data_IF_682477687893
#
_entry.id   IF_682477687893
#
_cell.length_a   1.000
_cell.length_b   1.000
_cell.length_c   1.000
_cell.angle_alpha   90.00
_cell.angle_beta   90.00
_cell.angle_gamma   90.00
#
_symmetry.space_group_name_H-M   'P 1'
#
loop_
_entity.id
_entity.type
_entity.pdbx_description
1 polymer ?
#
# COMPACT_ATOMS: atom_id res chain seq x y z
N UNK A 1 -11.80 -22.30 10.38
CA UNK A 1 -12.46 -22.94 8.76
C UNK A 1 -13.44 -21.88 8.89
N UNK A 2 -13.11 -20.44 8.03
CA UNK A 2 -13.92 -19.88 7.12
C UNK A 2 -14.10 -18.84 6.47
N UNK A 3 -12.21 -19.32 5.52
CA UNK A 3 -11.60 -17.97 5.08
C UNK A 3 -11.47 -17.99 3.28
N UNK A 4 -12.42 -19.04 2.58
CA UNK A 4 -12.19 -19.29 1.25
C UNK A 4 -13.04 -18.00 0.29
N UNK A 5 -14.22 -17.18 1.33
CA UNK A 5 -15.04 -15.95 0.68
C UNK A 5 -14.43 -14.88 0.25
N UNK A 6 -13.76 -14.74 1.56
CA UNK A 6 -13.01 -13.92 1.41
C UNK A 6 -11.79 -13.33 -0.06
N UNK A 7 -11.86 -14.73 -0.38
CA UNK A 7 -10.76 -14.73 -1.73
C UNK A 7 -11.54 -14.78 -2.88
N UNK A 8 -12.68 -15.17 -3.31
CA UNK A 8 -13.73 -15.11 -4.49
C UNK A 8 -14.07 -13.45 -4.42
N UNK A 9 -14.03 -12.62 -3.28
CA UNK A 9 -14.59 -10.92 -3.50
C UNK A 9 -12.98 -10.60 -3.97
N UNK A 10 -12.23 -10.57 -3.35
CA UNK A 10 -10.66 -9.89 -3.39
C UNK A 10 -10.47 -10.47 -5.72
N UNK A 11 -11.02 -11.43 -6.30
CA UNK A 11 -11.01 -12.28 -7.35
C UNK A 11 -12.27 -11.36 -8.62
N UNK A 12 -13.17 -11.29 -7.66
CA UNK A 12 -14.56 -10.81 -8.19
C UNK A 12 -14.13 -9.25 -8.86
N UNK A 13 -13.58 -8.47 -7.82
CA UNK A 13 -13.08 -6.74 -7.91
C UNK A 13 -11.85 -6.32 -9.11
N UNK A 14 -11.07 -7.74 -9.44
CA UNK A 14 -10.76 -7.85 -10.74
C UNK A 14 -10.92 -7.97 -11.71
N UNK A 15 -11.99 -8.49 -11.89
CA UNK A 15 -12.97 -9.23 -13.63
C UNK A 15 -14.07 -7.73 -13.61
N UNK A 16 -14.10 -7.25 -12.45
CA UNK A 16 -15.23 -6.37 -13.40
C UNK A 16 -14.93 -5.12 -13.92
N UNK A 17 -15.46 -4.81 -15.15
CA UNK A 17 -14.37 -3.69 -16.27
C UNK A 17 -14.93 -2.38 -15.25
N UNK A 18 -14.11 -0.90 -15.93
CA UNK A 18 -14.60 -0.13 -14.79
C UNK A 18 -15.53 0.52 -15.45
N UNK A 19 -16.48 0.73 -14.48
CA UNK A 19 -17.82 1.34 -14.26
C UNK A 19 -17.50 2.30 -12.94
N UNK A 20 -17.27 3.56 -13.23
CA UNK A 20 -17.42 4.58 -12.09
C UNK A 20 -17.30 4.53 -10.87
N UNK A 21 -16.31 3.99 -10.21
CA UNK A 21 -15.98 4.28 -8.93
C UNK A 21 -16.01 4.60 -7.92
N UNK A 22 -17.59 5.52 -7.17
CA UNK A 22 -17.66 6.27 -6.37
C UNK A 22 -18.83 5.98 -5.29
N UNK A 23 -19.18 4.85 -5.47
CA UNK A 23 -19.86 3.96 -4.20
C UNK A 23 -20.32 2.32 -4.40
N UNK A 24 -18.65 1.85 -4.62
CA UNK A 24 -18.78 0.50 -4.99
C UNK A 24 -19.62 -0.56 -3.23
N UNK A 25 -20.64 -0.60 -3.45
CA UNK A 25 -21.41 -1.62 -2.12
C UNK A 25 -20.27 -2.37 -2.38
N UNK A 26 -19.88 -3.32 -1.12
CA UNK A 26 -18.93 -4.40 -0.79
C UNK A 26 -19.93 -5.59 -1.25
N UNK A 27 -21.43 -5.41 0.00
CA UNK A 27 -22.24 -6.65 -0.80
C UNK A 27 -22.68 -6.65 -2.06
N UNK A 28 -22.38 -5.60 -3.55
CA UNK A 28 -22.36 -5.78 -4.78
C UNK A 28 -21.02 -6.53 -4.69
N UNK A 29 -20.23 -6.49 -4.63
CA UNK A 29 -19.31 -6.88 -4.92
C UNK A 29 -18.88 -8.27 -4.53
N UNK A 30 -19.39 -9.10 -3.39
CA UNK A 30 -19.58 -10.24 -2.37
C UNK A 30 -20.78 -10.90 -3.40
N UNK A 31 -21.53 -10.43 -3.51
CA UNK A 31 -22.91 -11.02 -4.57
C UNK A 31 -22.31 -11.63 -5.76
N UNK A 32 -21.65 -10.72 -6.42
CA UNK A 32 -21.09 -11.04 -8.10
C UNK A 32 -19.74 -12.38 -7.91
N UNK A 33 -19.15 -12.32 -6.75
CA UNK A 33 -17.99 -12.81 -6.83
C UNK A 33 -19.00 -14.26 -6.06
N UNK A 34 -20.14 -14.22 -5.20
CA UNK A 34 -19.96 -15.55 -5.16
C UNK A 34 -21.03 -16.27 -6.30
N UNK A 35 -21.89 -15.50 -7.22
CA UNK A 35 -22.16 -15.82 -8.16
C UNK A 35 -21.17 -16.48 -9.29
N UNK A 36 -20.21 -15.88 -9.37
CA UNK A 36 -19.04 -16.20 -10.26
C UNK A 36 -18.63 -17.23 -9.90
N UNK A 37 -17.85 -17.55 -8.34
CA UNK A 37 -17.78 -18.72 -7.84
C UNK A 37 -18.95 -20.30 -7.86
N UNK A 38 -19.71 -19.88 -8.09
CA UNK A 38 -20.93 -20.91 -8.74
C UNK A 38 -20.68 -21.41 -9.37
N UNK A 39 -20.27 -20.86 -10.76
CA UNK A 39 -20.24 -20.62 -12.01
C UNK A 39 -18.98 -21.20 -12.69
N UNK A 40 -17.63 -21.64 -12.18
CA UNK A 40 -16.45 -21.48 -11.73
C UNK A 40 -15.83 -22.48 -11.09
N UNK A 41 -16.35 -22.79 -9.86
CA UNK A 41 -15.65 -24.01 -9.06
C UNK A 41 -16.23 -25.19 -8.80
N UNK A 42 -15.47 -25.63 -7.80
CA UNK A 42 -16.12 -27.32 -7.38
C UNK A 42 -16.99 -27.28 -6.56
N UNK A 43 -17.50 -28.10 -6.06
CA UNK A 43 -18.58 -28.65 -5.16
C UNK A 43 -18.35 -28.48 -3.81
N UNK A 44 -17.22 -28.97 -3.82
CA UNK A 44 -16.10 -28.96 -2.39
C UNK A 44 -15.81 -27.31 -1.82
N UNK A 45 -15.54 -26.57 -2.86
CA UNK A 45 -15.27 -25.57 -2.72
C UNK A 45 -16.38 -24.03 -2.44
N UNK A 46 -17.61 -24.53 -2.94
CA UNK A 46 -19.08 -24.25 -3.14
C UNK A 46 -19.63 -24.27 -1.76
N UNK A 47 -19.22 -25.77 -0.75
CA UNK A 47 -20.38 -25.64 0.31
C UNK A 47 -19.24 -25.37 1.24
N UNK A 48 -17.92 -24.95 1.24
CA UNK A 48 -17.31 -23.82 1.93
C UNK A 48 -17.03 -22.58 1.83
N UNK A 49 -17.46 -22.27 0.95
CA UNK A 49 -18.04 -20.84 0.44
C UNK A 49 -19.57 -20.26 1.14
N UNK A 50 -20.38 -21.56 1.12
CA UNK A 50 -21.59 -21.44 1.66
C UNK A 50 -21.88 -21.41 3.57
N UNK A 51 -20.93 -21.52 3.85
CA UNK A 51 -20.29 -21.81 5.25
C UNK A 51 -19.88 -20.34 5.77
N UNK A 52 -19.43 -19.35 4.40
CA UNK A 52 -19.13 -17.84 5.01
C UNK A 52 -20.19 -17.01 5.27
N UNK A 53 -19.99 -16.35 6.24
CA UNK A 53 -21.55 -15.35 6.87
C UNK A 53 -20.98 -14.56 5.66
N UNK A 54 -21.84 -13.57 5.01
CA UNK A 54 -21.74 -12.59 3.76
C UNK A 54 -21.14 -11.36 5.06
N UNK A 55 -21.95 -10.86 6.09
CA UNK A 55 -21.94 -10.05 6.63
C UNK A 55 -20.72 -10.01 7.35
N UNK A 56 -19.77 -11.12 7.60
CA UNK A 56 -18.45 -11.15 8.54
C UNK A 56 -17.63 -10.53 7.35
N UNK A 57 -18.01 -10.79 6.06
CA UNK A 57 -16.99 -10.66 5.26
C UNK A 57 -16.75 -9.41 4.92
N UNK A 58 -18.25 -8.45 4.58
CA UNK A 58 -18.24 -7.55 3.99
C UNK A 58 -17.56 -6.67 5.54
N UNK A 59 -17.97 -6.36 6.67
CA UNK A 59 -17.29 -5.98 7.97
C UNK A 59 -15.64 -5.81 8.01
N UNK A 60 -15.55 -7.44 7.34
CA UNK A 60 -13.83 -7.53 7.91
C UNK A 60 -12.87 -6.40 6.45
N UNK A 61 -13.43 -6.41 5.49
CA UNK A 61 -13.38 -5.80 4.34
C UNK A 61 -13.77 -4.24 3.91
N UNK A 62 -14.89 -3.54 4.69
CA UNK A 62 -14.93 -2.34 5.09
C UNK A 62 -13.65 -2.00 6.43
N UNK A 63 -13.87 -2.49 7.45
CA UNK A 63 -12.82 -2.47 8.88
C UNK A 63 -11.07 -1.75 8.30
N UNK A 64 -10.88 -3.06 7.08
CA UNK A 64 -9.57 -2.96 6.61
C UNK A 64 -9.58 -1.65 5.95
N UNK A 65 -10.49 -1.08 4.76
CA UNK A 65 -10.27 -0.08 4.46
C UNK A 65 -10.56 1.43 5.00
N UNK A 66 -11.24 0.76 5.86
CA UNK A 66 -11.25 2.37 6.67
C UNK A 66 -10.17 2.71 7.66
N UNK A 67 -9.49 1.48 7.85
CA UNK A 67 -8.07 1.34 9.16
C UNK A 67 -7.20 2.10 8.15
N UNK A 68 -6.86 1.37 6.53
CA UNK A 68 -5.87 1.90 5.90
C UNK A 68 -5.98 3.28 5.81
N UNK A 69 -7.80 3.78 5.21
CA UNK A 69 -7.61 5.12 5.06
C UNK A 69 -8.00 6.13 6.25
N UNK A 70 -7.94 5.92 7.71
CA UNK A 70 -8.33 6.21 8.53
C UNK A 70 -6.98 7.30 8.63
N UNK A 71 -7.71 7.95 10.48
CA UNK A 71 -6.87 9.27 10.43
C UNK A 71 -5.79 8.66 11.55
N UNK A 72 -5.79 7.37 12.00
CA UNK A 72 -5.00 6.76 12.82
C UNK A 72 -4.18 6.11 13.30
N UNK A 73 -2.76 6.15 12.88
CA UNK A 73 -1.59 5.09 12.90
C UNK A 73 -2.44 3.87 13.46
N UNK A 74 -2.61 3.83 15.07
CA UNK A 74 -2.19 3.16 15.94
C UNK A 74 -3.53 2.07 15.41
N UNK A 75 -4.76 2.65 14.96
CA UNK A 75 -5.90 1.37 14.63
C UNK A 75 -5.69 0.83 13.64
N UNK A 76 -4.56 0.85 12.74
CA UNK A 76 -3.99 -0.62 12.37
C UNK A 76 -3.57 -1.61 12.55
N UNK A 77 -2.90 -1.31 14.07
CA UNK A 77 -2.46 -2.43 14.87
C UNK A 77 -3.81 -3.79 14.97
N UNK A 78 -4.99 -3.36 14.69
CA UNK A 78 -6.34 -4.25 14.67
C UNK A 78 -6.12 -5.02 13.64
N UNK A 79 -5.91 -4.74 12.62
CA UNK A 79 -5.63 -6.12 10.91
C UNK A 79 -4.56 -6.86 11.15
N UNK A 80 -3.69 -6.74 12.39
CA UNK A 80 -2.58 -7.53 12.18
C UNK A 80 -2.84 -8.96 12.27
N UNK A 81 -3.60 -9.55 13.53
CA UNK A 81 -3.76 -11.09 13.51
C UNK A 81 -4.09 -11.22 12.32
N UNK A 82 -5.93 -10.38 11.81
CA UNK A 82 -6.30 -10.46 10.44
C UNK A 82 -5.45 -11.06 9.37
N UNK A 83 -4.85 -10.09 8.98
CA UNK A 83 -3.99 -10.26 7.77
C UNK A 83 -2.95 -11.09 8.21
N UNK A 84 -2.25 -12.16 9.11
CA UNK A 84 -1.54 -13.41 9.38
C UNK A 84 -2.70 -14.42 9.20
N UNK A 85 -3.76 -14.40 9.49
CA UNK A 85 -4.68 -15.18 9.01
C UNK A 85 -5.24 -15.61 7.95
N UNK A 86 -5.06 -14.53 6.85
CA UNK A 86 -5.58 -14.73 5.69
C UNK A 86 -4.23 -15.32 4.55
N UNK A 87 -3.20 -14.59 5.03
CA UNK A 87 -1.94 -14.51 4.28
C UNK A 87 -1.48 -15.99 3.81
N UNK A 88 -1.40 -17.21 4.74
CA UNK A 88 -1.28 -18.07 3.97
C UNK A 88 -2.34 -18.89 3.24
N UNK A 89 -3.58 -18.62 3.61
CA UNK A 89 -4.65 -18.87 2.74
C UNK A 89 -4.74 -18.22 1.24
N UNK A 90 -3.76 -16.79 1.04
CA UNK A 90 -3.44 -16.22 -0.29
C UNK A 90 -2.35 -16.96 -0.66
N UNK A 91 -1.70 -17.49 0.01
CA UNK A 91 -0.39 -17.80 -0.59
C UNK A 91 -0.81 -19.01 -0.88
N UNK A 92 -1.72 -19.99 -0.48
CA UNK A 92 -2.04 -21.05 -0.94
C UNK A 92 -2.07 -21.65 -2.57
N UNK A 93 -2.95 -20.92 -3.41
CA UNK A 93 -3.70 -20.97 -4.85
C UNK A 93 -2.91 -19.84 -5.29
N UNK A 94 -2.43 -20.44 -6.69
CA UNK A 94 -1.34 -19.67 -8.14
C UNK A 94 -2.27 -17.97 -8.13
N UNK A 95 -3.49 -18.10 -8.24
CA UNK A 95 -4.39 -16.75 -8.60
C UNK A 95 -4.27 -15.95 -7.87
N UNK A 96 -4.14 -16.30 -6.26
CA UNK A 96 -4.28 -15.67 -5.43
C UNK A 96 -3.00 -14.96 -4.45
N UNK A 97 -1.62 -15.95 -4.91
CA UNK A 97 -0.46 -14.98 -4.22
C UNK A 97 -0.13 -13.85 -4.82
N UNK A 98 -0.50 -13.52 -5.80
CA UNK A 98 -0.68 -12.02 -6.35
C UNK A 98 -0.68 -10.73 -5.23
N UNK A 99 -1.86 -11.13 -4.12
CA UNK A 99 -2.82 -10.52 -3.19
C UNK A 99 -1.81 -10.77 -2.08
N UNK A 100 -1.56 -12.22 -2.07
CA UNK A 100 -0.80 -12.60 -1.04
C UNK A 100 1.02 -11.57 -0.83
N UNK A 101 1.47 -10.94 -2.14
CA UNK A 101 2.38 -10.41 -2.30
C UNK A 101 2.31 -9.06 -1.44
N UNK A 102 1.18 -8.36 -1.91
CA UNK A 102 0.81 -7.26 -1.73
C UNK A 102 0.51 -6.98 -0.24
N UNK A 103 -0.48 -8.18 0.45
CA UNK A 103 -0.78 -7.74 1.62
C UNK A 103 0.77 -8.23 2.76
N UNK A 104 1.67 -9.03 2.11
CA UNK A 104 3.06 -8.74 2.88
C UNK A 104 3.64 -7.96 2.69
N UNK A 105 3.94 -7.04 1.90
CA UNK A 105 4.51 -5.93 2.19
C UNK A 105 3.77 -5.09 2.90
N UNK A 106 2.54 -5.16 3.53
CA UNK A 106 2.10 -4.44 4.82
C UNK A 106 1.87 -4.69 5.74
N UNK A 107 2.16 -6.43 6.11
CA UNK A 107 2.26 -6.43 7.50
C UNK A 107 2.93 -5.72 8.65
N UNK A 108 4.17 -5.58 8.32
CA UNK A 108 5.06 -4.18 8.83
C UNK A 108 4.49 -3.31 9.20
N UNK A 109 3.39 -2.58 8.51
CA UNK A 109 2.71 -1.68 9.10
C UNK A 109 1.77 -1.69 10.05
N UNK A 110 0.91 -2.95 10.17
CA UNK A 110 0.09 -3.52 11.39
C UNK A 110 0.99 -3.45 12.31
N UNK A 111 2.58 -4.86 12.55
CA UNK A 111 3.41 -4.28 13.45
C UNK A 111 3.70 -3.24 14.18
N UNK A 112 4.29 -2.15 12.94
CA UNK A 112 4.69 -0.88 13.71
C UNK A 112 3.46 -0.03 14.31
N UNK A 113 2.09 -0.20 14.20
CA UNK A 113 0.93 0.32 14.71
C UNK A 113 1.03 -0.24 16.30
N UNK A 114 0.86 -2.13 16.03
CA UNK A 114 0.75 -2.57 17.51
C UNK A 114 1.95 -2.03 18.49
N UNK A 115 3.81 -1.92 17.71
CA UNK A 115 4.77 -1.35 18.33
C UNK A 115 3.88 0.05 18.99
N UNK A 116 4.16 0.87 18.02
CA UNK A 116 3.09 2.66 18.53
C UNK A 116 2.29 2.50 19.75
N UNK A 117 1.53 1.41 19.55
CA UNK A 117 0.33 1.16 20.75
C UNK A 117 0.95 1.26 21.93
N UNK A 118 2.11 -0.04 22.39
CA UNK A 118 2.57 -0.03 23.31
C UNK A 118 3.76 0.87 23.72
N UNK A 119 4.12 2.11 23.31
CA UNK A 119 4.62 3.35 23.77
C UNK A 119 4.04 3.48 24.99
N UNK A 120 4.98 4.16 26.27
CA UNK A 120 4.31 4.00 27.12
C UNK A 120 3.41 5.80 27.01
N UNK A 121 2.81 5.82 27.76
CA UNK A 121 1.85 7.45 27.30
C UNK A 121 2.66 8.65 28.14
N UNK A 122 2.93 9.49 27.13
CA UNK A 122 3.56 10.88 27.35
C UNK A 122 2.92 11.35 28.84
N UNK A 123 4.02 12.05 29.78
CA UNK A 123 3.73 12.24 31.20
C UNK A 123 1.81 13.29 30.90
N UNK A 124 0.96 12.64 31.58
CA UNK A 124 -0.01 13.20 31.41
C UNK A 124 -0.28 14.64 31.88
N UNK A 125 -0.68 15.82 30.71
CA UNK A 125 -0.12 17.39 31.34
C UNK A 125 -1.27 17.22 32.08
N UNK A 126 -1.22 18.38 33.36
CA UNK A 126 -2.10 19.13 34.56
C UNK A 126 -3.49 19.57 33.38
N UNK A 127 -3.89 19.23 32.57
CA UNK A 127 -4.71 20.25 31.63
C UNK A 127 -5.81 18.56 31.14
N UNK A 128 -7.23 18.85 30.83
CA UNK A 128 -7.69 18.21 30.12
C UNK A 128 -6.80 17.07 28.67
N UNK A 129 -7.20 16.09 28.61
CA UNK A 129 -6.33 14.95 27.86
C UNK A 129 -6.95 15.85 26.54
N UNK A 130 -5.50 16.21 25.38
CA UNK A 130 -5.77 16.81 24.72
C UNK A 130 -6.37 15.58 23.05
N UNK A 131 -6.94 15.54 22.42
CA UNK A 131 -8.28 15.15 21.58
C UNK A 131 -6.97 13.77 20.81
N UNK A 132 -7.18 12.70 20.90
CA UNK A 132 -6.23 11.87 20.47
C UNK A 132 -5.45 11.97 19.27
N UNK A 133 -4.33 11.85 19.25
CA UNK A 133 -3.26 12.37 18.66
C UNK A 133 -2.25 11.50 17.68
N UNK A 134 -2.08 11.39 16.21
CA UNK A 134 -0.98 10.52 16.04
C UNK A 134 0.16 11.09 16.49
N UNK A 135 1.66 9.43 16.16
CA UNK A 135 2.32 9.99 16.71
C UNK A 135 3.45 11.03 16.07
N UNK A 136 4.58 11.35 16.30
CA UNK A 136 5.27 12.60 15.91
C UNK A 136 6.30 12.01 14.57
N UNK A 137 6.25 12.02 13.33
CA UNK A 137 6.81 11.35 12.33
C UNK A 137 8.69 11.04 12.52
N UNK A 138 9.06 11.56 13.61
CA UNK A 138 10.32 10.97 14.46
C UNK A 138 10.30 10.15 15.20
N UNK A 139 9.17 9.36 15.52
CA UNK A 139 8.30 8.05 16.20
C UNK A 139 8.74 7.00 15.35
N UNK A 140 7.87 7.77 14.26
CA UNK A 140 7.71 6.47 12.99
C UNK A 140 9.09 6.42 12.30
N UNK A 141 10.00 7.24 12.58
CA UNK A 141 11.70 7.13 11.29
C UNK A 141 11.94 5.69 12.60
N UNK A 142 11.95 6.53 13.53
CA UNK A 142 13.12 5.67 14.55
C UNK A 142 12.25 3.79 14.66
N UNK A 143 11.10 4.18 14.86
CA UNK A 143 10.31 2.48 14.25
C UNK A 143 11.11 1.86 12.78
N UNK A 144 10.34 2.73 12.09
CA UNK A 144 10.82 1.94 10.64
C UNK A 144 12.28 1.76 10.32
N UNK A 145 13.83 2.58 10.90
CA UNK A 145 15.18 2.16 10.81
C UNK A 145 15.13 0.56 11.37
N UNK A 146 14.63 0.51 13.01
CA UNK A 146 14.77 -0.44 13.92
C UNK A 146 13.94 -1.92 12.47
N UNK A 147 13.10 -1.53 12.23
CA UNK A 147 12.11 -2.72 11.69
C UNK A 147 12.81 -2.65 10.33
N UNK A 148 13.78 -1.97 9.66
CA UNK A 148 13.93 -2.06 8.30
C UNK A 148 16.07 -2.57 8.17
N UNK A 149 16.29 -2.36 9.37
CA UNK A 149 18.01 -2.68 9.63
C UNK A 149 18.22 -4.05 9.49
N UNK A 150 17.74 -5.21 10.34
CA UNK A 150 17.70 -6.91 10.10
C UNK A 150 17.40 -7.06 8.28
N UNK A 151 16.50 -6.42 7.12
CA UNK A 151 16.00 -7.07 6.16
C UNK A 151 17.47 -7.75 5.25
N UNK A 152 16.88 -8.64 5.05
CA UNK A 152 17.80 -8.92 3.86
C UNK A 152 17.22 -8.55 2.58
N UNK A 153 18.17 -8.38 1.46
CA UNK A 153 17.97 -8.09 -0.02
C UNK A 153 16.83 -8.63 -0.35
N UNK A 154 15.72 -8.10 -0.75
CA UNK A 154 14.97 -9.18 -1.54
C UNK A 154 15.85 -9.90 -2.74
N UNK A 155 14.80 -10.91 -3.30
CA UNK A 155 15.34 -11.54 -4.01
C UNK A 155 15.81 -11.62 -5.30
N UNK A 156 14.63 -10.83 -5.83
CA UNK A 156 14.79 -10.44 -7.29
C UNK A 156 15.51 -8.77 -7.33
N UNK A 157 15.92 -7.95 -5.95
CA UNK A 157 15.91 -6.79 -6.28
C UNK A 157 17.81 -6.69 -6.82
N UNK A 158 18.39 -7.84 -6.30
CA UNK A 158 20.25 -7.53 -6.92
C UNK A 158 20.30 -7.65 -8.86
N UNK A 159 19.32 -8.49 -9.34
CA UNK A 159 19.33 -8.49 -10.26
C UNK A 159 19.07 -7.10 -11.24
N UNK A 160 17.80 -7.00 -11.05
CA UNK A 160 16.73 -5.66 -11.70
C UNK A 160 17.58 -4.07 -10.92
N UNK A 161 17.76 -4.36 -9.87
CA UNK A 161 17.64 -2.47 -9.53
C UNK A 161 19.19 -1.93 -9.80
N UNK A 162 20.50 -2.33 -10.60
CA UNK A 162 21.24 -1.79 -11.38
C UNK A 162 20.38 -1.11 -12.69
N UNK A 163 19.22 -1.96 -13.59
CA UNK A 163 18.96 -1.07 -14.63
C UNK A 163 17.63 -0.64 -14.15
N UNK A 164 16.88 -0.64 -13.32
CA UNK A 164 15.88 0.73 -12.88
C UNK A 164 16.57 1.70 -12.23
N UNK A 165 17.55 1.45 -11.62
CA UNK A 165 18.45 2.67 -11.31
C UNK A 165 18.54 3.55 -12.83
N UNK A 166 19.24 3.14 -13.85
CA UNK A 166 19.65 3.69 -14.87
C UNK A 166 18.52 4.74 -15.65
N UNK A 167 16.91 3.84 -15.61
CA UNK A 167 15.67 4.15 -15.82
C UNK A 167 15.42 5.40 -15.34
N UNK A 168 15.67 5.80 -13.68
CA UNK A 168 15.26 6.54 -13.11
C UNK A 168 16.24 7.70 -12.95
N UNK A 169 17.31 7.58 -13.31
CA UNK A 169 18.41 8.42 -13.18
C UNK A 169 18.09 9.16 -15.04
N UNK A 170 17.64 8.08 -15.93
CA UNK A 170 17.18 8.71 -17.36
C UNK A 170 16.34 9.80 -17.56
N UNK A 171 15.22 9.19 -16.16
CA UNK A 171 13.67 10.35 -16.19
C UNK A 171 13.68 11.61 -15.31
N UNK A 172 15.54 11.78 -15.24
CA UNK A 172 15.46 12.72 -14.21
C UNK A 172 15.06 12.97 -12.42
N UNK A 173 14.82 10.97 -12.09
CA UNK A 173 14.27 11.13 -11.20
C UNK A 173 15.68 10.66 -10.52
N UNK A 174 15.89 10.77 -8.91
CA UNK A 174 16.83 10.29 -7.97
C UNK A 174 16.80 8.22 -7.94
N UNK A 175 18.11 8.30 -8.42
CA UNK A 175 18.04 6.42 -8.49
C UNK A 175 17.65 5.72 -7.39
N UNK A 176 17.99 6.48 -5.60
CA UNK A 176 17.35 5.74 -5.10
C UNK A 176 16.39 5.77 -4.43
N UNK A 177 15.36 6.13 -5.21
CA UNK A 177 13.65 6.01 -5.31
C UNK A 177 12.93 4.77 -5.88
N UNK A 178 13.98 4.10 -6.60
CA UNK A 178 13.56 2.82 -7.26
C UNK A 178 13.30 1.65 -6.03
N UNK A 179 13.72 1.92 -4.95
CA UNK A 179 13.52 1.43 -3.84
C UNK A 179 12.12 1.63 -2.93
N UNK A 180 11.38 2.04 -3.63
CA UNK A 180 10.03 2.44 -3.48
C UNK A 180 8.94 1.08 -4.01
N UNK A 181 9.79 0.23 -5.08
CA UNK A 181 9.63 -1.11 -5.04
C UNK A 181 9.35 -2.30 -4.14
N UNK A 182 10.90 -2.44 -2.99
CA UNK A 182 10.41 -2.92 -2.09
C UNK A 182 9.15 -2.97 -1.19
N UNK A 183 8.90 -1.30 -0.84
CA UNK A 183 7.99 -1.06 0.02
C UNK A 183 6.64 -1.26 -0.54
N UNK A 184 6.11 -1.42 -1.85
CA UNK A 184 4.98 -1.38 -2.86
C UNK A 184 5.06 -2.52 -2.92
N UNK A 185 5.79 -3.70 -3.37
CA UNK A 185 5.49 -5.29 -3.49
C UNK A 185 6.38 -6.25 -3.45
N UNK A 186 7.61 -5.85 -2.74
CA UNK A 186 8.66 -6.22 -2.46
C UNK A 186 9.47 -6.55 -3.70
N UNK A 187 9.75 -6.12 -4.64
CA UNK A 187 9.93 -6.45 -5.89
C UNK A 187 9.05 -7.91 -6.38
N UNK A 188 7.51 -7.85 -6.13
CA UNK A 188 7.21 -8.90 -7.06
C UNK A 188 6.17 -8.06 -7.90
N UNK A 189 6.87 -8.56 -9.56
CA UNK A 189 6.37 -8.44 -10.55
C UNK A 189 4.42 -8.53 -10.45
N UNK A 190 4.05 -9.29 -10.18
CA UNK A 190 2.75 -9.50 -10.14
C UNK A 190 2.13 -9.44 -9.27
N UNK A 191 2.46 -8.78 -7.66
CA UNK A 191 1.53 -8.38 -6.39
C UNK A 191 0.47 -7.31 -7.43
N UNK A 192 -0.77 -7.74 -6.43
CA UNK A 192 -1.52 -7.10 -6.95
C UNK A 192 -2.40 -6.26 -5.99
N UNK A 193 -3.22 -4.93 -5.57
CA UNK A 193 -3.55 -4.89 -4.45
C UNK A 193 -5.27 -5.34 -5.01
N UNK A 194 -5.80 -5.14 -3.70
CA UNK A 194 -7.79 -5.39 -3.99
C UNK A 194 -8.13 -4.10 -4.82
N UNK A 195 -7.50 -2.62 -4.62
CA UNK A 195 -8.11 -1.70 -5.21
C UNK A 195 -7.65 -1.69 -7.00
N UNK A 196 -6.85 -2.57 -7.31
CA UNK A 196 -6.14 -2.82 -8.28
C UNK A 196 -5.41 -2.11 -8.75
N UNK A 197 -4.34 -1.93 -8.00
CA UNK A 197 -2.87 -1.35 -8.40
C UNK A 197 -2.04 -2.90 -8.88
N UNK A 198 -1.28 -2.54 -9.43
CA UNK A 198 -0.13 -3.92 -9.87
C UNK A 198 1.02 -3.38 -10.10
N UNK A 199 1.97 -4.67 -9.74
CA UNK A 199 3.42 -5.29 -10.55
C UNK A 199 4.13 -4.19 -9.12
N UNK A 200 5.65 -4.05 -9.54
CA UNK A 200 6.81 -3.78 -8.91
C UNK A 200 6.57 -2.96 -8.10
N UNK A 201 5.99 -1.59 -8.68
CA UNK A 201 5.28 -0.29 -8.31
C UNK A 201 4.32 0.59 -7.97
N UNK A 202 3.29 -1.08 -7.83
CA UNK A 202 1.77 -1.08 -7.63
C UNK A 202 0.90 0.10 -8.09
N UNK A 203 1.88 0.55 -9.87
CA UNK A 203 0.59 1.82 -10.32
C UNK A 203 -1.12 1.56 -10.35
N UNK A 204 -1.56 2.13 -10.47
CA UNK A 204 -3.22 2.09 -10.42
C UNK A 204 -3.17 2.18 -12.26
N UNK A 205 -4.55 1.48 -12.63
CA UNK A 205 -4.89 1.56 -13.92
C UNK A 205 -4.87 3.00 -14.66
N UNK A 206 -5.30 3.80 -13.92
CA UNK A 206 -5.38 5.35 -14.39
C UNK A 206 -4.14 6.26 -14.55
N UNK A 207 -3.00 5.81 -13.71
CA UNK A 207 -1.88 6.34 -13.74
C UNK A 207 -1.00 5.49 -14.59
N UNK A 208 -0.72 4.27 -14.91
CA UNK A 208 -0.33 3.54 -15.57
C UNK A 208 -0.73 3.98 -17.03
N UNK A 209 -1.83 4.07 -17.19
CA UNK A 209 -2.30 4.72 -19.12
C UNK A 209 -1.90 6.23 -19.50
N UNK A 210 -1.63 6.90 -18.00
CA UNK A 210 -1.33 8.39 -18.15
C UNK A 210 0.02 8.38 -18.66
N UNK A 211 0.71 7.62 -18.18
CA UNK A 211 2.10 7.64 -18.13
C UNK A 211 2.46 6.54 -19.17
N UNK A 212 1.90 6.18 -20.08
CA UNK A 212 1.88 5.49 -21.60
C UNK A 212 2.03 3.96 -21.27
N UNK A 213 1.34 3.37 -20.09
CA UNK A 213 1.64 1.93 -20.47
C UNK A 213 0.39 1.30 -20.77
N UNK A 214 0.13 0.11 -21.54
CA UNK A 214 -0.74 -0.60 -22.45
C UNK A 214 -1.04 -1.44 -21.12
N UNK A 215 -2.21 -1.71 -20.89
CA UNK A 215 -2.56 -2.86 -19.96
C UNK A 215 -3.71 -3.86 -20.72
N UNK A 216 -3.41 -3.82 -22.13
CA UNK A 216 -3.89 -5.23 -22.53
C UNK A 216 -3.14 -5.46 -24.20
N UNK A 217 -2.73 -6.52 -24.85
CA UNK A 217 -3.31 -7.69 -24.28
C UNK A 217 -2.23 -8.29 -22.93
N UNK A 218 -1.26 -7.42 -23.27
CA UNK A 218 -0.57 -7.93 -21.71
C UNK A 218 -0.36 -6.56 -21.31
N UNK A 219 -0.37 -6.80 -19.61
CA UNK A 219 -0.51 -5.88 -18.71
C UNK A 219 1.05 -4.97 -18.48
N UNK A 220 1.49 -4.20 -18.84
CA UNK A 220 2.85 -3.53 -18.86
C UNK A 220 2.96 -3.01 -17.12
N UNK A 221 2.26 -2.91 -16.48
CA UNK A 221 2.71 -2.86 -15.14
C UNK A 221 3.18 -3.88 -14.30
N UNK A 222 3.08 -5.02 -15.43
CA UNK A 222 3.87 -6.47 -14.92
C UNK A 222 5.28 -6.65 -14.92
N UNK A 223 5.77 -5.70 -15.86
CA UNK A 223 7.11 -5.48 -17.05
C UNK A 223 8.17 -4.54 -16.29
N UNK A 224 8.89 -4.94 -15.84
CA UNK A 224 10.37 -4.16 -14.92
C UNK A 224 10.24 -2.61 -15.59
N UNK A 225 10.84 -2.87 -16.34
CA UNK A 225 11.23 -1.19 -17.31
C UNK A 225 10.70 -0.75 -17.71
N UNK A 226 9.09 -1.17 -18.36
CA UNK A 226 7.85 -0.37 -18.34
C UNK A 226 7.33 0.53 -17.35
N UNK A 227 7.45 -0.03 -16.27
CA UNK A 227 6.69 0.26 -14.79
C UNK A 227 7.53 0.91 -14.22
N UNK A 228 8.90 0.68 -13.99
CA UNK A 228 9.87 1.95 -13.24
C UNK A 228 9.39 3.36 -14.27
N UNK A 229 9.88 2.94 -15.20
CA UNK A 229 9.61 4.26 -16.25
C UNK A 229 8.33 5.05 -15.63
N UNK A 230 7.11 4.59 -15.93
CA UNK A 230 6.04 5.03 -15.40
C UNK A 230 5.72 5.26 -14.20
N UNK A 231 6.27 5.09 -13.24
CA UNK A 231 6.85 5.32 -11.85
C UNK A 231 7.22 6.10 -11.35
N UNK A 232 8.94 6.26 -12.88
CA UNK A 232 9.35 7.41 -12.17
C UNK A 232 8.96 8.59 -12.81
N UNK A 233 8.68 8.80 -14.15
CA UNK A 233 7.97 10.16 -14.61
C UNK A 233 6.17 10.35 -13.85
N UNK A 234 6.16 9.64 -13.15
CA UNK A 234 5.11 10.03 -12.15
C UNK A 234 5.52 10.68 -10.92
N UNK A 235 6.79 10.12 -10.09
CA UNK A 235 7.87 10.50 -9.32
C UNK A 235 8.15 11.96 -9.67
N UNK A 236 8.43 11.96 -10.61
CA UNK A 236 9.24 13.57 -11.50
C UNK A 236 7.69 14.69 -11.42
N UNK A 237 6.70 14.14 -12.06
CA UNK A 237 5.39 14.99 -11.94
C UNK A 237 5.15 15.66 -10.58
N UNK A 238 4.90 14.58 -9.96
CA UNK A 238 4.66 14.70 -8.15
C UNK A 238 5.67 15.77 -7.69
N UNK A 239 6.93 15.53 -7.31
CA UNK A 239 8.04 16.61 -7.20
C UNK A 239 8.24 17.82 -7.85
N UNK A 240 7.55 18.20 -9.07
CA UNK A 240 7.80 19.30 -9.52
C UNK A 240 6.30 19.90 -9.63
N UNK A 241 5.31 19.50 -9.03
CA UNK A 241 4.29 19.96 -8.38
C UNK A 241 4.77 20.19 -6.66
N UNK A 242 5.36 19.50 -5.85
CA UNK A 242 5.82 19.69 -4.66
C UNK A 242 6.68 20.08 -4.04
N UNK A 243 8.03 20.19 -4.80
CA UNK A 243 9.39 20.74 -4.70
C UNK A 243 9.64 19.98 -3.65
N UNK A 244 9.06 18.28 -2.93
CA UNK A 244 9.63 17.78 -1.63
C UNK A 244 9.70 16.77 -2.14
N UNK A 245 10.36 15.72 -1.90
CA UNK A 245 10.27 14.72 -2.72
C UNK A 245 9.79 13.71 -1.23
N UNK A 246 9.60 13.90 0.42
CA UNK A 246 8.66 13.41 0.96
C UNK A 246 7.34 13.94 0.63
N UNK A 247 7.21 15.11 0.43
CA UNK A 247 5.81 15.28 -0.23
C UNK A 247 5.27 14.78 -1.22
N UNK A 248 6.35 14.04 -2.43
CA UNK A 248 5.78 13.47 -3.84
C UNK A 248 5.78 11.75 -3.50
N UNK A 249 6.32 11.15 -2.23
CA UNK A 249 6.17 10.36 -1.50
C UNK A 249 4.82 10.39 -1.37
N UNK A 250 4.53 10.69 -0.76
CA UNK A 250 3.15 11.13 0.20
C UNK A 250 2.12 10.56 -1.02
N UNK A 251 2.56 11.51 -1.44
CA UNK A 251 1.39 11.87 -3.25
C UNK A 251 1.23 10.60 -3.55
N UNK A 252 2.28 9.93 -3.93
CA UNK A 252 2.39 8.76 -4.73
C UNK A 252 1.53 7.20 -4.61
N UNK A 253 1.61 7.89 -2.63
CA UNK A 253 0.37 6.71 -1.76
C UNK A 253 -1.21 7.06 -2.30
N UNK A 254 -1.18 8.30 -1.17
CA UNK A 254 -2.58 8.56 -0.94
C UNK A 254 -2.86 9.55 -1.89
N UNK A 255 -2.33 10.12 -3.31
CA UNK A 255 -2.74 10.70 -4.60
C UNK A 255 -2.55 12.26 -3.99
N UNK A 256 -1.91 13.08 -5.36
CA UNK A 256 -1.82 14.14 -5.41
C UNK A 256 -2.96 15.70 -4.30
N UNK A 257 -4.16 14.89 -4.94
CA UNK A 257 -5.43 15.59 -4.29
C UNK A 257 -5.17 15.90 -2.61
N UNK A 258 -5.04 14.46 -2.49
CA UNK A 258 -5.23 14.64 -0.97
C UNK A 258 -3.88 15.61 -0.04
N UNK A 259 -2.47 15.28 -0.51
CA UNK A 259 -1.40 16.01 -0.38
C UNK A 259 -1.85 17.99 -0.45
N UNK A 260 -2.17 17.91 -1.85
CA UNK A 260 -2.94 19.41 -2.08
C UNK A 260 -3.71 19.95 -0.80
N UNK A 261 -4.73 19.79 -0.54
CA UNK A 261 -6.06 19.55 0.18
C UNK A 261 -4.91 20.07 1.44
N UNK A 262 -4.33 19.08 2.10
CA UNK A 262 -3.65 19.11 3.28
C UNK A 262 -2.60 20.37 3.66
N UNK A 263 -2.16 20.64 2.19
CA UNK A 263 -1.08 22.05 2.53
C UNK A 263 -2.00 22.84 2.08
N UNK A 264 -3.33 23.01 1.67
CA UNK A 264 -3.79 24.53 1.05
C UNK A 264 -4.67 24.56 2.74
N UNK A 265 -5.10 23.41 3.62
CA UNK A 265 -5.43 23.84 4.41
C UNK A 265 -5.17 24.01 5.77
N UNK A 266 -3.84 23.77 6.19
CA UNK A 266 -3.23 23.96 7.25
C UNK A 266 -2.03 25.05 6.67
N UNK A 267 -2.09 25.61 5.37
CA UNK A 267 -1.43 26.95 4.93
C UNK A 267 0.30 27.06 4.64
N UNK A 268 0.59 25.55 4.29
CA UNK A 268 1.72 25.23 4.80
C UNK A 268 2.15 24.91 3.34
N UNK A 269 3.74 24.75 3.47
CA UNK A 269 4.16 23.96 1.94
C UNK A 269 5.08 22.58 2.76
N UNK A 270 5.41 22.30 4.14
CA UNK A 270 5.84 21.78 4.95
C UNK A 270 5.57 20.04 5.10
N UNK A 271 6.18 19.34 4.93
CA UNK A 271 5.49 17.48 5.07
C UNK A 271 5.46 17.90 6.37
N UNK A 272 6.52 18.02 7.19
CA UNK A 272 6.46 17.65 8.81
C UNK A 272 5.05 18.41 9.32
N UNK A 273 4.55 19.33 9.00
CA UNK A 273 3.09 20.05 9.31
C UNK A 273 1.69 19.12 9.07
N UNK A 274 2.05 18.31 7.62
CA UNK A 274 0.79 17.37 7.52
C UNK A 274 0.89 15.98 7.65
N UNK A 275 2.08 15.91 8.02
CA UNK A 275 2.38 14.31 8.53
C UNK A 275 1.37 13.66 9.28
N UNK A 276 1.15 14.18 10.37
CA UNK A 276 -0.19 13.69 11.16
C UNK A 276 -1.67 13.72 10.72
N UNK A 277 -1.68 14.29 9.54
CA UNK A 277 -2.94 14.75 8.86
C UNK A 277 -3.11 14.11 7.84
N UNK A 278 -1.98 12.64 7.61
CA UNK A 278 -2.10 12.13 6.37
C UNK A 278 -3.00 10.60 6.29
N UNK A 279 -3.81 9.84 5.48
CA UNK A 279 -4.19 8.85 5.99
C UNK A 279 -3.25 7.78 6.94
N UNK A 280 -3.82 7.38 7.62
CA UNK A 280 -2.67 5.83 8.46
C UNK A 280 -1.71 5.46 7.70
N UNK A 281 -2.32 4.58 6.36
CA UNK A 281 -1.22 4.24 5.64
C UNK A 281 -0.29 5.13 4.98
N UNK A 282 -0.56 5.99 4.80
CA UNK A 282 0.60 7.15 4.28
C UNK A 282 1.31 7.82 5.23
N UNK A 283 0.80 7.79 6.87
CA UNK A 283 1.94 8.18 7.76
C UNK A 283 2.83 7.04 7.95
N UNK A 284 2.45 6.02 7.79
CA UNK A 284 3.78 4.57 7.92
C UNK A 284 4.50 4.69 6.95
N UNK A 285 3.87 4.88 5.69
CA UNK A 285 4.56 4.83 4.32
C UNK A 285 5.66 5.96 4.02
N UNK A 286 5.76 6.76 4.19
CA UNK A 286 6.77 8.23 3.95
C UNK A 286 8.27 7.60 5.00
N UNK A 287 7.97 7.39 6.10
CA UNK A 287 9.38 6.96 7.09
C UNK A 287 9.52 5.40 6.56
N UNK A 288 8.84 4.57 6.40
CA UNK A 288 9.35 3.46 6.11
C UNK A 288 9.80 2.95 4.18
N UNK A 289 9.78 4.53 3.58
CA UNK A 289 10.48 4.73 2.50
C UNK A 289 12.10 5.26 2.89
N UNK A 290 11.75 5.86 3.61
CA UNK A 290 13.31 6.96 4.02
C UNK A 290 13.93 5.90 4.76
N UNK A 291 13.82 5.03 5.88
CA UNK A 291 14.54 3.83 6.29
C UNK A 291 14.81 3.21 5.44
N UNK A 292 14.06 2.72 4.24
CA UNK A 292 14.18 1.71 3.14
C UNK A 292 15.35 2.37 2.45
N UNK A 293 14.92 3.42 1.82
CA UNK A 293 16.62 4.25 1.42
C UNK A 293 17.95 4.20 2.03
N UNK A 294 17.75 4.98 3.53
CA UNK A 294 18.84 4.60 4.11
C UNK A 294 19.73 3.51 4.33
N UNK A 295 18.55 3.00 4.65
CA UNK A 295 19.13 0.87 5.06
C UNK A 295 19.94 0.82 3.60
N UNK A 296 19.30 0.30 2.12
CA UNK A 296 19.94 0.30 1.12
C UNK A 296 21.21 1.39 0.26
N UNK A 297 21.21 2.49 0.71
CA UNK A 297 21.63 3.27 0.04
C UNK A 297 22.74 4.43 0.73
N UNK A 298 22.44 4.32 2.21
CA UNK A 298 22.57 5.18 2.79
C UNK A 298 22.48 7.03 3.21
N UNK A 299 21.45 6.89 2.27
CA UNK A 299 20.89 8.23 1.52
C UNK A 299 20.11 8.88 2.19
N UNK A 300 19.97 9.98 2.63
CA UNK A 300 18.15 10.59 3.22
C UNK A 300 17.20 11.20 1.92
N UNK A 301 16.02 10.99 2.03
CA UNK A 301 15.23 11.20 1.20
C UNK A 301 15.15 12.78 1.31
N UNK A 302 15.23 13.21 2.37
CA UNK A 302 15.30 14.84 2.27
C UNK A 302 16.70 16.09 1.06
N UNK A 303 18.02 15.09 1.43
CA UNK A 303 18.73 15.27 0.35
C UNK A 303 19.08 14.84 -1.03
N UNK A 304 17.96 14.57 -1.38
CA UNK A 304 17.86 13.99 -3.13
C UNK A 304 17.28 14.78 -3.96
#
# INVERSE_FOLDING_TARGET
MKFPVVFAILLAGGCLAPAQTNDLDLGDVFDAAQKWAQDNMDDDVLKTLQTVDRDQVVDFLNHFQNYLKGDFVVDLAQLHTAAQTVLPLLDAHPETQPYAAWLRARLDYFEAAETLQQLPPKPAPEKPLPPRQNPSFKIEQEIWIKKVAPRPWPKNAQEIVPELKRIFTSEQVPAQLVWLAEVESGFDARARSPAGAVGLFQLMPTTAKKFGLNLWPRDQRQQAEPAARAAAKYLRQLHAQFGDWRLAVAAYNSGAGTVQKLLQRYRTKSFARIAPHLPAETQLYVPKVEATIRHREGAELEQL
#
